data_IF_225258335901
#
_entry.id   IF_225258335901
#
_cell.length_a   1.000
_cell.length_b   1.000
_cell.length_c   1.000
_cell.angle_alpha   90.00
_cell.angle_beta   90.00
_cell.angle_gamma   90.00
#
_symmetry.space_group_name_H-M   'P 1'
#
loop_
_entity.id
_entity.type
_entity.pdbx_description
1 polymer ?
#
# COMPACT_ATOMS: atom_id res chain seq x y z
N UNK A 1 7.50 36.48 8.91
CA UNK A 1 7.10 36.58 7.37
C UNK A 1 7.95 35.35 6.60
N UNK A 2 6.51 34.39 6.86
CA UNK A 2 6.85 33.10 5.99
C UNK A 2 6.93 33.31 4.85
N UNK A 3 8.10 32.20 4.09
CA UNK A 3 8.86 32.10 3.26
C UNK A 3 8.17 31.53 1.57
N UNK A 4 8.00 32.14 0.92
CA UNK A 4 6.85 31.65 -0.24
C UNK A 4 7.13 30.34 -0.28
N UNK A 5 6.44 29.23 -0.82
CA UNK A 5 6.78 27.98 -0.98
C UNK A 5 7.43 27.83 -2.45
N UNK A 6 8.77 26.97 -2.78
CA UNK A 6 8.93 26.79 -3.77
C UNK A 6 8.69 25.99 -4.68
N UNK A 7 8.00 26.95 -6.23
CA UNK A 7 7.36 26.25 -7.32
C UNK A 7 8.30 25.13 -8.11
N UNK A 8 7.19 24.03 -7.52
CA UNK A 8 8.16 22.32 -8.67
C UNK A 8 8.53 23.13 -9.84
N UNK A 9 9.31 23.18 -10.14
CA UNK A 9 10.01 23.44 -12.02
C UNK A 9 9.26 22.12 -12.47
N UNK A 10 9.82 21.16 -11.91
CA UNK A 10 9.26 20.09 -13.16
C UNK A 10 7.64 19.94 -13.52
N UNK A 11 6.90 20.52 -12.16
CA UNK A 11 5.29 20.34 -12.85
C UNK A 11 5.34 21.40 -13.57
N UNK A 12 5.77 22.71 -13.58
CA UNK A 12 5.82 23.60 -15.03
C UNK A 12 5.71 23.14 -16.30
N UNK A 13 7.26 22.47 -16.18
CA UNK A 13 7.56 21.42 -17.55
C UNK A 13 6.68 20.59 -18.22
N UNK A 14 6.21 19.89 -17.20
CA UNK A 14 5.26 19.26 -17.82
C UNK A 14 3.56 20.07 -18.18
N UNK A 15 3.33 20.69 -17.62
CA UNK A 15 2.24 21.48 -18.15
C UNK A 15 2.47 22.26 -19.43
N UNK A 16 4.27 22.75 -19.81
CA UNK A 16 4.21 23.45 -21.19
C UNK A 16 4.45 22.26 -22.09
N UNK A 17 4.92 21.09 -21.58
CA UNK A 17 4.85 20.07 -22.90
C UNK A 17 2.79 19.47 -23.37
N UNK A 18 2.48 19.72 -22.28
CA UNK A 18 0.85 19.35 -22.60
C UNK A 18 0.25 20.47 -23.43
N UNK A 19 0.53 21.78 -22.81
CA UNK A 19 0.46 22.55 -24.34
C UNK A 19 0.75 22.69 -25.15
N UNK A 20 1.85 22.54 -25.66
CA UNK A 20 2.76 22.31 -26.84
C UNK A 20 2.21 21.03 -27.47
N UNK A 21 2.25 19.80 -27.17
CA UNK A 21 1.39 19.45 -27.69
C UNK A 21 0.30 19.21 -28.37
N UNK A 22 -0.77 19.99 -28.24
CA UNK A 22 -2.15 20.31 -28.85
C UNK A 22 -2.64 19.23 -28.73
N UNK A 23 -3.24 18.45 -27.97
CA UNK A 23 -3.92 17.69 -28.01
C UNK A 23 -4.34 16.89 -26.07
N UNK A 24 -5.86 17.20 -25.86
CA UNK A 24 -6.80 16.62 -25.20
C UNK A 24 -6.60 15.00 -25.67
N UNK A 25 -5.87 13.94 -25.13
CA UNK A 25 -6.65 12.79 -25.21
C UNK A 25 -7.69 12.09 -25.07
N UNK A 26 -8.75 11.83 -25.95
CA UNK A 26 -9.92 11.28 -25.17
C UNK A 26 -9.42 9.96 -24.42
N UNK A 27 -10.32 9.28 -23.84
CA UNK A 27 -9.93 8.39 -23.06
C UNK A 27 -9.64 7.11 -23.90
N UNK A 28 -8.61 7.06 -24.58
CA UNK A 28 -7.84 5.87 -25.07
C UNK A 28 -8.23 4.74 -24.80
N UNK A 29 -9.14 3.85 -25.10
CA UNK A 29 -9.04 2.45 -24.96
C UNK A 29 -6.84 1.92 -23.95
N UNK A 30 -7.38 0.97 -22.89
CA UNK A 30 -5.95 0.71 -22.73
C UNK A 30 -5.22 0.07 -23.78
N UNK A 31 -4.58 0.49 -24.67
CA UNK A 31 -4.01 0.05 -25.93
C UNK A 31 -2.95 -1.23 -25.23
N UNK A 32 -3.66 -2.84 -25.70
CA UNK A 32 -3.39 -3.82 -25.90
C UNK A 32 -1.30 -3.92 -25.50
N UNK A 33 -0.95 -4.58 -24.29
CA UNK A 33 0.21 -4.25 -23.46
C UNK A 33 0.88 -4.97 -24.84
N UNK A 34 1.46 -4.34 -25.71
CA UNK A 34 2.71 -4.88 -26.58
C UNK A 34 3.57 -6.05 -25.64
N UNK A 35 3.22 -7.14 -25.32
CA UNK A 35 3.92 -8.53 -24.71
C UNK A 35 5.88 -7.99 -25.07
N UNK A 36 6.53 -7.99 -24.83
CA UNK A 36 7.91 -7.91 -24.74
C UNK A 36 8.22 -8.90 -25.50
N UNK A 37 8.99 -9.36 -26.83
CA UNK A 37 9.03 -10.35 -27.57
C UNK A 37 9.88 -11.67 -26.70
N UNK A 38 9.03 -12.48 -26.27
CA UNK A 38 9.40 -13.45 -25.47
C UNK A 38 10.86 -14.59 -25.70
N UNK A 39 11.95 -13.84 -26.70
CA UNK A 39 12.91 -14.19 -26.97
C UNK A 39 13.63 -13.13 -26.96
N UNK A 40 14.68 -13.39 -25.27
CA UNK A 40 15.33 -12.49 -25.03
C UNK A 40 15.78 -12.20 -23.66
N UNK A 41 14.48 -12.30 -23.15
CA UNK A 41 14.05 -11.50 -21.46
C UNK A 41 15.11 -12.43 -20.50
N UNK A 42 15.36 -13.96 -20.73
CA UNK A 42 15.69 -14.29 -20.02
C UNK A 42 17.48 -14.69 -20.18
N UNK A 43 17.70 -13.62 -21.93
CA UNK A 43 19.47 -13.55 -21.39
C UNK A 43 19.69 -12.21 -20.82
N UNK A 44 18.81 -11.23 -21.17
CA UNK A 44 18.86 -10.31 -20.23
C UNK A 44 18.41 -10.25 -19.06
N UNK A 45 17.54 -11.27 -18.45
CA UNK A 45 17.88 -11.14 -16.81
C UNK A 45 18.66 -11.89 -16.45
N UNK A 46 19.78 -13.01 -17.29
CA UNK A 46 20.82 -13.51 -16.85
C UNK A 46 22.09 -12.30 -16.46
N UNK A 47 21.79 -11.89 -17.79
CA UNK A 47 23.18 -10.66 -17.79
C UNK A 47 22.92 -9.31 -16.58
N UNK A 48 21.76 -9.48 -16.27
CA UNK A 48 21.23 -8.29 -15.15
C UNK A 48 21.58 -8.77 -13.64
N UNK A 49 21.46 -10.15 -13.53
CA UNK A 49 21.72 -10.90 -12.25
C UNK A 49 23.49 -11.37 -11.75
N UNK A 50 24.37 -11.58 -12.88
CA UNK A 50 25.55 -11.52 -13.13
C UNK A 50 26.10 -9.86 -12.97
N UNK A 51 25.66 -9.15 -13.45
CA UNK A 51 26.40 -7.62 -13.49
C UNK A 51 26.24 -7.19 -12.32
N UNK A 52 24.94 -7.47 -11.47
CA UNK A 52 24.83 -7.23 -9.92
C UNK A 52 25.44 -7.87 -9.23
N UNK A 53 25.85 -9.20 -9.53
CA UNK A 53 27.03 -10.47 -8.71
C UNK A 53 28.11 -9.82 -8.77
N UNK A 54 28.78 -9.42 -9.71
CA UNK A 54 30.36 -8.96 -9.83
C UNK A 54 30.26 -7.41 -9.47
N UNK A 55 29.38 -6.65 -9.01
CA UNK A 55 29.50 -5.45 -8.20
C UNK A 55 29.11 -5.64 -7.04
N UNK A 56 28.73 -6.41 -6.13
CA UNK A 56 28.60 -7.41 -4.79
C UNK A 56 30.22 -8.08 -4.20
N UNK A 57 30.77 -8.70 -5.81
CA UNK A 57 32.04 -8.88 -4.83
C UNK A 57 32.74 -7.76 -4.31
N UNK A 58 32.73 -7.50 -3.28
CA UNK A 58 33.68 -6.93 -2.16
C UNK A 58 34.79 -7.34 -2.04
N UNK A 59 35.64 -6.83 -2.63
CA UNK A 59 37.17 -6.89 -2.39
C UNK A 59 37.47 -7.09 -0.79
N UNK A 60 38.34 -8.60 -0.59
CA UNK A 60 38.44 -8.95 0.60
C UNK A 60 39.49 -7.79 1.35
N UNK A 61 39.64 -6.40 1.79
CA UNK A 61 39.78 -5.89 2.19
C UNK A 61 41.17 -6.10 3.21
N UNK A 62 42.62 -6.30 2.42
CA UNK A 62 43.83 -6.06 2.73
C UNK A 62 44.03 -6.11 4.17
N UNK A 63 45.01 -6.75 5.02
CA UNK A 63 45.14 -6.56 6.06
C UNK A 63 45.42 -5.13 6.70
N UNK A 64 44.65 -4.51 7.12
CA UNK A 64 45.02 -2.83 7.92
C UNK A 64 45.98 -3.29 8.73
N UNK A 65 47.00 -2.39 9.11
CA UNK A 65 47.92 -2.13 10.79
C UNK A 65 46.78 -2.28 11.89
N UNK A 66 47.01 -2.58 12.80
CA UNK A 66 46.44 -2.56 13.89
C UNK A 66 45.91 -1.45 14.47
N UNK A 67 44.29 -1.54 13.79
CA UNK A 67 43.40 -0.32 14.64
C UNK A 67 43.84 -0.15 16.09
N UNK A 68 44.40 1.42 16.79
CA UNK A 68 44.31 1.25 18.12
C UNK A 68 42.85 1.71 18.67
N UNK A 69 42.58 0.63 19.39
CA UNK A 69 41.54 0.41 20.27
C UNK A 69 40.78 1.42 20.79
N UNK A 70 40.07 2.41 20.23
CA UNK A 70 39.76 3.41 21.16
C UNK A 70 38.73 3.00 21.86
N UNK A 71 38.24 3.17 23.42
CA UNK A 71 37.62 2.84 24.81
C UNK A 71 36.58 2.59 24.25
N UNK A 72 35.08 1.98 24.74
CA UNK A 72 34.17 1.79 24.67
C UNK A 72 32.72 2.87 25.05
N UNK A 73 32.41 3.69 23.92
CA UNK A 73 31.74 4.36 24.35
C UNK A 73 30.47 4.04 24.88
N UNK A 74 30.58 4.05 25.97
CA UNK A 74 29.06 3.10 26.65
C UNK A 74 27.95 4.22 26.33
N UNK A 75 27.53 3.72 24.66
CA UNK A 75 26.01 4.74 24.11
C UNK A 75 25.38 3.95 25.04
N UNK A 76 24.87 4.82 26.11
CA UNK A 76 23.24 4.65 26.96
C UNK A 76 22.60 5.28 25.44
N UNK A 77 22.27 5.11 24.34
CA UNK A 77 21.81 5.88 23.85
C UNK A 77 20.12 5.62 24.72
N UNK A 78 20.21 7.17 25.40
CA UNK A 78 18.41 6.55 26.33
C UNK A 78 17.18 6.85 25.15
N UNK A 79 16.83 5.44 24.22
CA UNK A 79 15.09 5.50 23.81
C UNK A 79 14.70 6.02 24.21
N UNK A 80 15.08 7.52 23.26
CA UNK A 80 13.83 8.38 23.64
C UNK A 80 12.45 7.90 22.97
N UNK A 81 11.74 7.58 24.05
CA UNK A 81 10.60 7.25 23.71
C UNK A 81 9.56 8.17 22.54
N UNK A 82 9.82 7.29 21.17
CA UNK A 82 9.71 7.61 19.62
C UNK A 82 7.73 8.09 20.15
N UNK A 83 7.78 9.50 20.62
CA UNK A 83 6.36 9.84 20.26
C UNK A 83 5.49 9.39 19.49
N UNK A 84 4.68 8.71 19.11
CA UNK A 84 4.14 7.97 17.74
C UNK A 84 3.30 9.67 18.01
N UNK A 85 3.00 9.79 16.56
CA UNK A 85 2.72 10.73 16.21
C UNK A 85 0.60 10.61 16.30
N UNK A 86 0.21 11.81 16.66
CA UNK A 86 -1.53 11.54 16.89
C UNK A 86 -2.13 10.79 15.87
N UNK A 87 -3.63 9.99 16.04
CA UNK A 87 -4.35 9.27 15.37
C UNK A 87 -4.47 10.02 14.24
N UNK A 88 -4.41 9.83 12.98
CA UNK A 88 -5.00 10.74 11.84
C UNK A 88 -6.25 10.04 11.54
N UNK A 89 -7.17 11.36 12.01
CA UNK A 89 -8.34 11.01 11.53
C UNK A 89 -9.21 12.17 10.86
N UNK A 90 -10.06 11.00 9.91
CA UNK A 90 -10.21 11.66 8.55
C UNK A 90 -11.57 11.33 8.69
N UNK A 91 -12.74 11.68 7.81
CA UNK A 91 -14.05 11.61 7.51
C UNK A 91 -13.96 10.53 5.86
N UNK A 92 -14.80 9.76 6.80
CA UNK A 92 -15.33 8.01 5.83
C UNK A 92 -15.88 8.68 4.11
N UNK A 93 -15.49 8.44 3.60
CA UNK A 93 -15.93 8.60 1.92
C UNK A 93 -16.83 7.51 1.29
N UNK A 94 -17.02 6.25 2.11
CA UNK A 94 -17.55 5.66 2.23
C UNK A 94 -18.20 4.30 3.25
N UNK A 95 -19.04 3.36 2.58
CA UNK A 95 -20.10 2.81 3.70
C UNK A 95 -19.06 1.63 4.17
N UNK A 96 -18.46 0.67 5.03
CA UNK A 96 -17.69 -0.25 5.59
C UNK A 96 -18.19 -0.13 6.99
N UNK A 97 -18.04 -1.74 7.36
CA UNK A 97 -18.41 -2.33 9.07
C UNK A 97 -16.60 -2.14 9.45
N UNK A 98 -16.99 -1.54 10.96
CA UNK A 98 -16.38 -0.88 11.52
C UNK A 98 -15.38 -2.49 12.48
N UNK A 99 -14.41 -2.61 12.30
CA UNK A 99 -14.12 -3.64 13.19
C UNK A 99 -13.73 -3.69 14.59
N UNK A 100 -13.81 -3.31 14.71
CA UNK A 100 -13.54 -2.46 16.38
C UNK A 100 -15.14 -2.72 17.34
N UNK A 101 -16.35 -2.11 16.35
CA UNK A 101 -17.52 -2.41 17.15
C UNK A 101 -18.21 -3.22 16.55
N UNK A 102 -18.25 -3.33 14.97
CA UNK A 102 -19.16 -4.26 13.90
C UNK A 102 -20.85 -3.33 13.78
N UNK A 103 -20.60 -2.05 14.28
CA UNK A 103 -21.11 -0.89 13.46
C UNK A 103 -20.96 -0.60 12.18
N UNK A 104 -21.62 -0.28 11.35
CA UNK A 104 -21.50 0.40 10.17
C UNK A 104 -20.78 1.84 10.17
N UNK A 105 -19.71 2.04 9.62
CA UNK A 105 -19.38 3.01 9.00
C UNK A 105 -19.70 4.09 7.81
N UNK A 106 -20.69 4.37 8.35
CA UNK A 106 -21.26 5.92 7.22
C UNK A 106 -20.60 6.79 6.82
N UNK A 107 -20.99 7.43 5.72
CA UNK A 107 -19.92 8.72 4.69
C UNK A 107 -20.18 9.90 5.63
N UNK A 108 -19.40 9.85 6.10
CA UNK A 108 -19.24 11.57 6.73
C UNK A 108 -18.67 11.34 8.65
N UNK A 109 -18.82 9.97 9.23
CA UNK A 109 -18.10 9.02 10.12
C UNK A 109 -16.82 9.86 10.50
N UNK A 110 -16.81 10.26 11.81
CA UNK A 110 -15.09 10.11 11.94
C UNK A 110 -14.28 8.88 12.05
N UNK A 111 -13.26 8.73 11.71
CA UNK A 111 -12.83 7.10 11.51
C UNK A 111 -10.98 7.53 11.47
N UNK A 112 -10.31 6.42 11.72
CA UNK A 112 -9.09 6.06 12.30
C UNK A 112 -8.44 4.93 11.55
N UNK A 113 -7.45 4.64 11.58
CA UNK A 113 -6.77 3.56 11.26
C UNK A 113 -6.13 2.98 12.83
N UNK A 114 -6.88 1.60 13.20
CA UNK A 114 -6.50 0.96 14.26
C UNK A 114 -4.46 0.67 14.19
N UNK A 115 -4.06 0.66 14.88
CA UNK A 115 -2.81 0.29 14.86
C UNK A 115 -2.14 -0.79 14.72
N UNK A 116 -3.13 -2.03 15.57
CA UNK A 116 -2.61 -3.46 15.01
C UNK A 116 -3.67 -4.51 13.87
N UNK A 117 -4.06 -3.56 13.56
CA UNK A 117 -5.44 -4.13 12.01
C UNK A 117 -4.85 -3.72 10.76
N UNK A 118 -4.63 -2.15 10.85
CA UNK A 118 -4.43 -1.29 9.75
C UNK A 118 -5.33 -1.06 8.52
N UNK A 119 -6.79 -1.27 9.65
CA UNK A 119 -7.96 -1.12 9.18
C UNK A 119 -8.51 -0.05 9.31
N UNK A 120 -9.84 0.81 8.64
CA UNK A 120 -10.59 1.67 9.41
C UNK A 120 -11.49 1.49 9.88
N UNK A 121 -11.63 2.16 11.51
CA UNK A 121 -12.35 1.98 12.26
C UNK A 121 -13.32 3.05 13.12
N UNK A 122 -14.11 3.53 13.57
CA UNK A 122 -14.69 4.42 14.17
C UNK A 122 -13.54 5.14 15.25
N UNK A 123 -13.16 6.22 15.74
CA UNK A 123 -12.24 7.40 16.57
C UNK A 123 -12.56 6.73 17.78
N UNK A 124 -13.38 5.76 18.59
CA UNK A 124 -13.60 5.58 19.44
C UNK A 124 -13.15 4.26 19.64
N UNK A 125 -13.16 3.32 18.56
CA UNK A 125 -13.01 2.05 18.63
C UNK A 125 -11.37 1.80 17.91
N UNK A 126 -10.45 2.68 18.29
CA UNK A 126 -9.22 3.00 18.22
C UNK A 126 -8.10 2.01 18.83
N UNK A 127 -8.83 1.91 20.13
CA UNK A 127 -7.95 0.89 20.76
C UNK A 127 -8.80 -0.41 21.49
N UNK A 128 -9.91 -0.52 20.95
CA UNK A 128 -10.43 -1.73 21.22
C UNK A 128 -10.00 -2.81 20.63
N UNK A 129 -10.41 -4.20 21.36
CA UNK A 129 -10.45 -5.22 20.96
C UNK A 129 -10.95 -5.41 19.51
N UNK A 130 -10.43 -6.56 19.02
CA UNK A 130 -11.74 -6.89 17.37
C UNK A 130 -12.92 -7.42 17.81
N UNK A 131 -13.89 -6.56 17.67
CA UNK A 131 -15.46 -7.18 17.61
C UNK A 131 -15.80 -8.12 16.60
N UNK A 132 -15.64 -7.40 15.22
CA UNK A 132 -15.92 -7.75 14.04
C UNK A 132 -14.82 -8.77 13.50
N UNK A 133 -15.45 -10.06 13.00
CA UNK A 133 -14.53 -11.24 12.91
C UNK A 133 -14.00 -10.86 11.42
N UNK A 134 -14.77 -10.05 10.94
CA UNK A 134 -14.05 -9.50 9.01
C UNK A 134 -14.61 -8.06 9.01
N UNK A 135 -13.84 -7.53 8.11
CA UNK A 135 -14.16 -6.42 7.39
C UNK A 135 -15.13 -6.57 6.12
N UNK A 136 -16.60 -5.80 6.17
CA UNK A 136 -17.20 -5.81 4.71
C UNK A 136 -16.99 -4.26 4.23
N UNK A 137 -17.13 -4.24 2.97
CA UNK A 137 -17.49 -3.26 2.33
C UNK A 137 -18.41 -3.37 1.05
N UNK A 138 -19.18 -2.20 0.67
CA UNK A 138 -19.59 -2.81 -0.89
C UNK A 138 -18.51 -2.10 -1.71
N UNK A 139 -18.59 -3.25 -2.97
CA UNK A 139 -17.95 -3.31 -4.17
C UNK A 139 -17.90 -2.10 -4.69
N UNK A 140 -17.46 -1.47 -5.02
CA UNK A 140 -17.11 -0.47 -5.80
C UNK A 140 -16.79 -0.54 -7.60
N UNK A 141 -16.24 -1.10 -7.77
CA UNK A 141 -15.66 -2.42 -9.30
C UNK A 141 -15.99 -3.29 -9.39
N UNK A 142 -16.34 -3.67 -10.65
CA UNK A 142 -16.58 -4.73 -10.94
C UNK A 142 -15.64 -5.65 -10.79
N UNK A 143 -15.46 -7.18 -10.69
CA UNK A 143 -14.58 -8.20 -10.07
C UNK A 143 -15.06 -9.58 -10.63
N UNK A 144 -14.12 -10.54 -10.17
CA UNK A 144 -14.76 -11.61 -9.59
C UNK A 144 -14.07 -12.25 -8.41
N UNK A 145 -14.80 -13.04 -7.52
CA UNK A 145 -15.32 -13.49 -6.59
C UNK A 145 -14.25 -14.80 -6.74
N UNK A 146 -12.83 -14.05 -6.15
CA UNK A 146 -11.89 -15.80 -5.73
C UNK A 146 -12.52 -16.83 -5.38
N UNK A 147 -13.63 -16.91 -4.58
CA UNK A 147 -14.14 -18.57 -4.15
C UNK A 147 -14.79 -19.02 -4.84
N UNK A 148 -16.12 -18.75 -5.84
CA UNK A 148 -17.08 -18.72 -6.88
C UNK A 148 -16.94 -18.76 -8.10
N UNK A 149 -15.77 -17.90 -8.61
CA UNK A 149 -15.41 -17.29 -9.87
C UNK A 149 -16.46 -16.62 -10.33
N UNK A 150 -17.52 -16.27 -9.67
CA UNK A 150 -18.70 -15.26 -10.26
C UNK A 150 -18.27 -13.78 -10.25
N UNK A 151 -18.58 -12.96 -11.33
CA UNK A 151 -18.75 -11.70 -11.03
C UNK A 151 -19.39 -11.08 -9.81
N UNK A 152 -18.71 -9.92 -9.14
CA UNK A 152 -18.75 -9.32 -8.30
C UNK A 152 -19.26 -7.71 -8.71
N UNK A 153 -20.39 -7.28 -8.72
CA UNK A 153 -21.32 -6.21 -9.14
C UNK A 153 -20.89 -5.14 -8.22
N UNK A 154 -21.05 -3.81 -8.78
CA UNK A 154 -21.58 -2.48 -7.85
C UNK A 154 -21.86 -2.61 -6.96
N UNK A 155 -21.76 -2.50 -5.58
CA UNK A 155 -22.62 -2.51 -4.44
C UNK A 155 -22.93 -3.67 -3.83
N UNK A 156 -22.16 -4.86 -3.96
CA UNK A 156 -22.38 -6.44 -3.44
C UNK A 156 -21.83 -6.43 -2.54
N UNK A 157 -21.84 -6.84 -1.14
CA UNK A 157 -21.30 -6.73 0.23
C UNK A 157 -19.88 -7.97 -0.21
N UNK A 158 -19.00 -7.25 -0.31
CA UNK A 158 -17.26 -8.37 -0.19
C UNK A 158 -16.19 -7.69 0.77
N UNK A 159 -15.90 -8.87 1.43
CA UNK A 159 -14.98 -9.22 2.38
C UNK A 159 -13.59 -9.29 1.94
N UNK A 160 -12.52 -8.62 2.25
CA UNK A 160 -11.16 -9.78 1.77
C UNK A 160 -10.72 -10.70 2.66
N UNK A 161 -10.43 -11.73 1.33
CA UNK A 161 -9.84 -12.72 2.08
C UNK A 161 -8.42 -13.31 1.98
N UNK A 162 -7.46 -13.31 3.19
CA UNK A 162 -6.40 -13.69 3.46
C UNK A 162 -5.84 -14.43 1.96
N UNK A 163 -4.71 -13.55 1.48
CA UNK A 163 -4.01 -13.95 0.30
C UNK A 163 -4.60 -14.74 -1.08
N UNK A 164 -6.04 -14.63 -0.89
CA UNK A 164 -7.10 -14.68 -2.24
C UNK A 164 -7.71 -13.32 -3.10
N UNK A 165 -7.88 -12.12 -2.18
CA UNK A 165 -8.13 -11.04 -2.53
C UNK A 165 -9.85 -10.86 -2.42
N UNK A 166 -10.96 -10.32 -3.26
CA UNK A 166 -11.83 -9.70 -2.85
C UNK A 166 -12.75 -11.15 -3.10
N UNK A 167 -13.88 -11.46 -2.08
CA UNK A 167 -14.80 -12.48 -1.86
C UNK A 167 -15.83 -11.89 -2.06
N UNK A 168 -17.64 -12.44 -2.36
CA UNK A 168 -18.50 -12.11 -1.90
C UNK A 168 -18.66 -12.49 -0.38
N UNK A 169 -19.52 -11.59 0.49
CA UNK A 169 -19.60 -11.93 1.87
C UNK A 169 -20.12 -13.57 2.23
N UNK A 170 -21.72 -14.13 1.23
CA UNK A 170 -21.97 -15.36 1.78
C UNK A 170 -20.82 -16.34 0.54
N UNK A 171 -20.26 -16.53 0.11
CA UNK A 171 -18.74 -17.24 0.02
C UNK A 171 -17.77 -17.43 0.77
N UNK A 172 -17.53 -16.17 1.80
CA UNK A 172 -16.44 -16.34 3.07
C UNK A 172 -17.57 -17.12 3.80
N UNK A 173 -18.66 -16.83 4.41
CA UNK A 173 -19.62 -17.49 5.52
C UNK A 173 -19.46 -18.79 5.25
N UNK A 174 -19.99 -19.51 3.97
CA UNK A 174 -19.54 -20.73 3.61
C UNK A 174 -18.50 -21.66 3.99
N UNK A 175 -17.22 -20.66 3.90
CA UNK A 175 -15.79 -21.41 4.13
C UNK A 175 -15.33 -21.32 5.24
N UNK A 176 -16.63 -20.78 6.21
CA UNK A 176 -16.56 -20.71 7.40
C UNK A 176 -17.36 -22.26 8.60
N UNK A 177 -17.88 -22.52 7.63
CA UNK A 177 -19.16 -23.74 8.48
C UNK A 177 -18.96 -25.14 7.46
N UNK A 178 -17.50 -25.64 7.74
CA UNK A 178 -17.54 -26.98 7.08
C UNK A 178 -17.98 -28.11 7.82
#
# INVERSE_FOLDING_TARGET
MAKPIPINRRWQENQRLRENNGANPAPTQPASVAQPPRRGYQETLRQLLESLRESFQVEEPEPRAPVQTLPPVQATERLVPRREPPPRIIRARYRETCTGCGAPINPGDAITRHPRWGDWVHVGCRDREQRAARRVIEARYRGFCYACARPILQGQPITPQRGYGWVHLECALRENNP
#
